data_IF_329344167305
#
_entry.id   IF_329344167305
#
_cell.length_a   1.000
_cell.length_b   1.000
_cell.length_c   1.000
_cell.angle_alpha   90.00
_cell.angle_beta   90.00
_cell.angle_gamma   90.00
#
_symmetry.space_group_name_H-M   'P 1'
#
loop_
_entity.id
_entity.type
_entity.pdbx_description
1 polymer ?
#
# COMPACT_ATOMS: atom_id res chain seq x y z
N UNK A 1 -39.01 -18.72 0.65
CA UNK A 1 -38.02 -18.21 -0.33
C UNK A 1 -36.58 -17.86 0.72
N UNK A 2 -36.29 -19.06 0.91
CA UNK A 2 -34.48 -19.22 1.41
C UNK A 2 -33.81 -18.15 0.54
N UNK A 3 -32.79 -17.52 1.30
CA UNK A 3 -32.10 -16.77 0.86
C UNK A 3 -30.87 -17.86 0.99
N UNK A 4 -30.05 -17.41 -0.49
CA UNK A 4 -28.67 -18.48 -0.46
C UNK A 4 -27.25 -18.01 1.11
N UNK A 5 -27.17 -19.17 1.20
CA UNK A 5 -25.65 -18.51 2.31
C UNK A 5 -25.02 -18.04 2.06
N UNK A 6 -24.42 -16.74 2.42
CA UNK A 6 -23.68 -15.26 2.16
C UNK A 6 -22.16 -16.39 2.38
N UNK A 7 -21.35 -16.49 1.15
CA UNK A 7 -20.38 -16.82 0.73
C UNK A 7 -19.20 -16.40 1.24
N UNK A 8 -19.23 -15.34 1.55
CA UNK A 8 -18.54 -14.11 2.51
C UNK A 8 -17.85 -14.75 3.88
N UNK A 9 -19.02 -15.67 4.37
CA UNK A 9 -18.52 -16.29 5.67
C UNK A 9 -16.96 -17.04 5.95
N UNK A 10 -16.92 -17.97 5.01
CA UNK A 10 -16.00 -18.80 5.05
C UNK A 10 -14.63 -18.62 4.37
N UNK A 11 -14.44 -17.19 4.35
CA UNK A 11 -13.32 -16.76 3.64
C UNK A 11 -12.40 -16.08 4.88
N UNK A 12 -13.17 -15.96 5.76
CA UNK A 12 -12.69 -15.34 7.30
C UNK A 12 -11.89 -16.18 8.43
N UNK A 13 -11.99 -17.27 8.24
CA UNK A 13 -12.10 -18.39 9.21
C UNK A 13 -10.24 -18.78 9.10
N UNK A 14 -9.00 -17.47 9.59
CA UNK A 14 -7.74 -17.68 9.89
C UNK A 14 -8.17 -18.37 11.43
N UNK A 15 -7.26 -19.49 11.15
CA UNK A 15 -6.82 -20.26 12.47
C UNK A 15 -5.42 -19.26 12.67
N UNK A 16 -5.79 -18.09 13.79
CA UNK A 16 -4.53 -17.60 14.92
C UNK A 16 -4.32 -18.59 15.60
N UNK A 17 -3.78 -19.35 15.04
CA UNK A 17 -3.12 -20.52 16.43
C UNK A 17 -1.36 -19.64 16.64
N UNK A 18 -1.68 -18.62 17.35
CA UNK A 18 -0.42 -17.76 17.58
C UNK A 18 0.69 -19.04 18.57
N UNK A 19 1.73 -19.12 18.13
CA UNK A 19 3.30 -19.28 18.97
C UNK A 19 3.65 -17.97 19.45
N UNK A 20 3.56 -17.38 20.78
CA UNK A 20 3.82 -16.01 21.15
C UNK A 20 5.18 -16.25 21.04
N UNK A 21 6.01 -15.10 20.69
CA UNK A 21 7.12 -14.96 20.87
C UNK A 21 7.97 -13.39 20.55
N UNK A 22 7.38 -12.37 20.29
CA UNK A 22 8.13 -11.26 19.87
C UNK A 22 6.67 -10.30 20.02
N UNK A 23 6.32 -9.66 21.16
CA UNK A 23 5.55 -8.84 21.83
C UNK A 23 5.73 -8.08 23.05
N UNK A 24 6.19 -9.32 23.85
CA UNK A 24 6.79 -9.31 25.43
C UNK A 24 7.33 -7.96 25.70
N UNK A 25 7.99 -6.91 25.16
CA UNK A 25 8.13 -5.46 25.78
C UNK A 25 7.27 -4.77 25.94
N UNK A 26 5.99 -5.03 25.53
CA UNK A 26 4.64 -4.20 26.25
C UNK A 26 4.08 -5.32 27.14
N UNK A 27 4.41 -5.27 28.49
CA UNK A 27 4.09 -5.24 29.26
C UNK A 27 2.88 -6.51 29.65
N UNK A 28 1.85 -6.87 28.91
CA UNK A 28 0.94 -7.63 28.74
C UNK A 28 0.47 -8.65 27.50
N UNK A 29 0.57 -10.27 27.84
CA UNK A 29 0.74 -10.87 27.11
C UNK A 29 -0.50 -11.38 26.33
N UNK A 30 -1.52 -10.16 25.58
CA UNK A 30 -2.51 -10.81 25.09
C UNK A 30 -3.08 -8.87 24.44
N UNK A 31 -2.36 -7.93 24.39
CA UNK A 31 -2.68 -6.68 23.70
C UNK A 31 -2.83 -6.77 22.33
N UNK A 32 -1.68 -7.48 21.54
CA UNK A 32 -1.72 -7.41 20.20
C UNK A 32 -2.78 -8.81 19.77
N UNK A 33 -3.22 -9.93 20.35
CA UNK A 33 -4.27 -10.64 20.05
C UNK A 33 -5.20 -9.71 20.18
N UNK A 34 -5.89 -8.83 21.39
CA UNK A 34 -6.89 -8.06 21.55
C UNK A 34 -7.13 -7.23 20.59
N UNK A 35 -6.20 -6.21 19.98
CA UNK A 35 -6.37 -5.51 18.96
C UNK A 35 -6.40 -6.32 17.54
N UNK A 36 -5.92 -7.07 17.31
CA UNK A 36 -6.52 -7.88 15.86
C UNK A 36 -8.02 -8.63 16.16
N UNK A 37 -8.28 -8.94 17.10
CA UNK A 37 -9.95 -9.39 17.20
C UNK A 37 -10.74 -8.06 17.48
N UNK A 38 -10.44 -7.15 17.44
CA UNK A 38 -11.29 -5.77 17.80
C UNK A 38 -11.48 -5.11 16.45
N UNK A 39 -10.10 -5.34 15.53
CA UNK A 39 -10.11 -4.63 13.99
C UNK A 39 -10.64 -5.65 13.31
N UNK A 40 -10.94 -6.70 13.39
CA UNK A 40 -11.68 -7.99 13.06
C UNK A 40 -13.26 -7.58 13.16
N UNK A 41 -13.73 -7.20 14.34
CA UNK A 41 -15.30 -7.07 14.75
C UNK A 41 -15.55 -5.70 13.71
N UNK A 42 -14.63 -4.62 14.15
CA UNK A 42 -14.71 -3.10 13.00
C UNK A 42 -14.82 -3.57 11.74
N UNK A 43 -14.10 -4.23 11.27
CA UNK A 43 -13.95 -4.91 9.61
C UNK A 43 -15.49 -5.88 9.23
N UNK A 44 -16.19 -6.79 10.33
CA UNK A 44 -17.05 -7.68 10.07
C UNK A 44 -17.99 -6.48 10.08
N UNK A 45 -18.10 -5.35 10.90
CA UNK A 45 -19.14 -4.39 11.18
C UNK A 45 -19.34 -3.24 9.94
N UNK A 46 -17.58 -3.16 9.03
CA UNK A 46 -17.90 -2.43 7.52
C UNK A 46 -18.86 -3.06 6.24
N UNK A 47 -19.18 -4.92 6.54
CA UNK A 47 -20.01 -5.59 6.22
C UNK A 47 -19.59 -5.99 4.58
N UNK A 48 -17.98 -5.42 4.32
CA UNK A 48 -17.13 -5.64 2.96
C UNK A 48 -17.56 -4.36 2.06
N UNK A 49 -17.91 -3.09 3.03
CA UNK A 49 -18.01 -2.07 2.21
C UNK A 49 -16.18 -1.35 1.82
N UNK A 50 -16.59 -0.87 0.84
CA UNK A 50 -14.93 -0.85 -0.29
C UNK A 50 -15.13 0.81 0.08
N UNK A 51 -14.50 0.95 1.42
CA UNK A 51 -13.55 2.88 1.91
C UNK A 51 -12.20 2.99 1.74
N UNK A 52 -11.68 3.67 1.67
CA UNK A 52 -10.20 4.24 2.05
C UNK A 52 -9.53 3.49 3.34
N UNK A 53 -10.50 3.96 4.23
CA UNK A 53 -10.33 3.58 5.55
C UNK A 53 -9.91 2.30 6.08
N UNK A 54 -10.75 1.35 5.39
CA UNK A 54 -10.92 -0.33 5.30
C UNK A 54 -9.61 -0.67 4.73
N UNK A 55 -9.16 -0.20 3.59
CA UNK A 55 -8.10 -0.02 3.29
C UNK A 55 -6.51 0.12 3.68
N UNK A 56 -6.76 0.90 4.31
CA UNK A 56 -5.96 1.47 5.36
C UNK A 56 -5.36 0.87 6.70
N UNK A 57 -6.78 0.38 7.26
CA UNK A 57 -6.78 -0.36 8.24
C UNK A 57 -6.40 -2.03 7.98
N UNK A 58 -6.51 -2.27 6.78
CA UNK A 58 -6.13 -3.91 6.02
C UNK A 58 -4.45 -3.70 6.38
N UNK A 59 -3.94 -2.44 5.63
CA UNK A 59 -2.29 -2.81 5.51
C UNK A 59 -1.74 -2.31 7.00
N UNK A 60 -2.41 -1.47 7.72
CA UNK A 60 -1.41 -1.53 9.00
C UNK A 60 -2.04 -2.75 9.73
N UNK A 61 -2.77 -3.74 9.70
CA UNK A 61 -3.07 -4.77 10.49
C UNK A 61 -1.72 -5.84 10.15
N UNK A 62 -1.72 -5.74 8.21
CA UNK A 62 -0.67 -6.18 8.26
C UNK A 62 0.83 -6.29 8.03
N UNK A 63 0.87 -4.79 8.06
CA UNK A 63 2.08 -4.36 8.73
C UNK A 63 2.13 -4.90 10.32
N UNK A 64 1.54 -4.82 11.17
CA UNK A 64 1.56 -5.51 12.23
C UNK A 64 1.95 -7.16 12.31
N UNK A 65 1.47 -8.00 11.19
CA UNK A 65 1.60 -8.95 11.24
C UNK A 65 3.03 -9.62 10.76
N UNK A 66 3.78 -8.87 10.00
CA UNK A 66 4.86 -8.67 9.17
C UNK A 66 5.81 -8.51 10.41
N UNK A 67 5.74 -7.46 11.09
CA UNK A 67 6.75 -7.50 12.58
C UNK A 67 6.39 -8.58 13.56
N UNK A 68 5.47 -9.05 13.74
CA UNK A 68 4.92 -9.79 14.59
C UNK A 68 5.92 -11.56 14.40
N UNK A 69 6.71 -11.59 12.80
CA UNK A 69 6.61 -12.77 12.31
C UNK A 69 5.71 -13.74 12.40
N UNK A 70 4.31 -13.72 12.72
CA UNK A 70 3.22 -14.38 13.04
C UNK A 70 2.87 -15.42 11.29
N UNK A 71 3.37 -14.74 10.83
CA UNK A 71 2.84 -15.56 9.07
C UNK A 71 3.99 -16.21 8.58
N UNK A 72 4.54 -17.42 8.22
CA UNK A 72 4.67 -17.88 6.68
C UNK A 72 4.28 -16.82 5.58
N UNK A 73 5.12 -15.76 5.72
CA UNK A 73 5.54 -14.84 4.09
C UNK A 73 4.54 -14.94 3.24
N UNK A 74 4.31 -16.10 2.64
CA UNK A 74 3.26 -15.68 1.47
C UNK A 74 2.25 -16.16 1.46
N UNK A 75 1.33 -16.50 2.63
CA UNK A 75 -0.09 -17.10 3.16
C UNK A 75 -1.04 -15.32 3.62
N UNK A 76 -0.49 -14.68 3.87
CA UNK A 76 -1.41 -13.36 4.43
C UNK A 76 -1.11 -12.15 3.36
N UNK A 77 0.29 -12.82 2.30
CA UNK A 77 0.52 -11.62 1.06
C UNK A 77 -0.73 -11.82 0.57
N UNK A 78 -1.16 -13.19 0.38
CA UNK A 78 -1.96 -13.94 -0.74
C UNK A 78 -3.76 -13.03 -0.56
N UNK A 79 -3.62 -12.90 1.04
CA UNK A 79 -4.83 -12.55 1.60
C UNK A 79 -5.26 -11.22 1.64
N UNK A 80 -4.04 -10.48 2.29
CA UNK A 80 -4.45 -8.70 2.40
C UNK A 80 -4.54 -8.24 0.74
N UNK A 81 -3.47 -8.78 0.08
CA UNK A 81 -3.32 -8.31 -1.41
C UNK A 81 -4.34 -8.34 -1.93
N UNK A 82 -4.50 -9.71 -2.27
CA UNK A 82 -5.78 -10.41 -2.88
C UNK A 82 -7.27 -9.29 -2.34
N UNK A 83 -7.34 -9.52 -1.03
CA UNK A 83 -8.85 -8.44 -0.37
C UNK A 83 -8.11 -6.91 -1.22
N UNK A 84 -7.06 -6.39 -0.91
CA UNK A 84 -6.79 -4.75 -1.51
C UNK A 84 -7.02 -4.38 -2.70
N UNK A 85 -6.08 -5.73 -3.87
CA UNK A 85 -6.53 -5.60 -5.12
C UNK A 85 -8.02 -6.05 -5.73
N UNK A 86 -8.81 -6.97 -5.01
CA UNK A 86 -9.59 -7.45 -5.24
C UNK A 86 -10.95 -6.36 -5.00
N UNK A 87 -10.88 -5.61 -4.07
CA UNK A 87 -11.39 -4.36 -3.38
C UNK A 87 -11.37 -3.09 -4.71
N UNK A 88 -10.06 -2.64 -4.84
CA UNK A 88 -9.34 -1.94 -5.93
C UNK A 88 -10.11 -2.11 -7.14
N UNK A 89 -10.34 -3.40 -7.63
CA UNK A 89 -11.09 -3.92 -8.60
C UNK A 89 -12.70 -3.67 -8.48
N UNK A 90 -13.30 -4.12 -7.41
CA UNK A 90 -14.71 -4.22 -7.10
C UNK A 90 -15.26 -2.87 -7.37
N UNK A 91 -14.55 -1.64 -7.17
CA UNK A 91 -15.06 -0.03 -7.09
C UNK A 91 -15.55 0.46 -8.36
N UNK A 92 -15.57 -1.17 -9.55
CA UNK A 92 -15.88 -0.50 -10.66
C UNK A 92 -16.71 -1.77 -11.66
N UNK A 93 -17.71 -1.74 -11.03
CA UNK A 93 -18.62 -3.04 -11.48
C UNK A 93 -19.96 -3.21 -10.68
N UNK A 94 -20.54 -1.54 -9.78
CA UNK A 94 -21.93 -1.71 -9.84
C UNK A 94 -22.65 -2.54 -11.23
N UNK A 95 -23.44 -3.24 -10.61
CA UNK A 95 -24.49 -4.63 -11.65
C UNK A 95 -23.47 -5.06 -12.49
N UNK A 96 -22.63 -6.39 -12.00
CA UNK A 96 -23.13 -7.82 -13.22
C UNK A 96 -22.19 -8.73 -12.66
N UNK A 97 -23.02 -9.93 -12.57
CA UNK A 97 -22.88 -11.68 -11.92
C UNK A 97 -21.76 -11.84 -11.93
N UNK A 98 -20.63 -12.73 -11.21
CA UNK A 98 -19.87 -14.14 -11.54
C UNK A 98 -18.29 -14.29 -12.58
N UNK A 99 -17.77 -14.38 -11.35
CA UNK A 99 -16.23 -15.27 -11.94
C UNK A 99 -15.85 -15.15 -13.66
N UNK A 100 -14.39 -15.25 -13.45
CA UNK A 100 -13.18 -15.38 -12.96
C UNK A 100 -12.03 -14.59 -13.67
N UNK A 101 -11.10 -14.61 -12.57
CA UNK A 101 -9.60 -14.83 -13.31
C UNK A 101 -9.41 -14.01 -15.12
N UNK A 102 -9.43 -12.76 -15.11
CA UNK A 102 -8.61 -12.36 -16.11
C UNK A 102 -8.68 -11.06 -16.43
N UNK A 103 -7.32 -10.60 -16.45
CA UNK A 103 -6.58 -8.65 -16.66
C UNK A 103 -8.31 -7.68 -16.44
N UNK A 104 -7.36 -7.53 -15.15
CA UNK A 104 -8.46 -6.41 -14.38
C UNK A 104 -7.31 -5.53 -15.12
N UNK A 105 -7.71 -4.10 -15.82
CA UNK A 105 -7.52 -3.16 -16.46
C UNK A 105 -9.13 -2.82 -16.94
N UNK A 106 -9.53 -1.38 -15.68
CA UNK A 106 -9.97 -0.09 -16.48
C UNK A 106 -8.93 1.15 -15.52
N UNK A 107 -8.71 1.55 -16.08
CA UNK A 107 -8.17 3.60 -15.47
C UNK A 107 -8.80 3.38 -13.66
N UNK A 108 -8.03 3.19 -13.14
CA UNK A 108 -8.50 2.91 -11.57
C UNK A 108 -9.37 4.14 -11.46
N UNK A 109 -10.38 3.70 -10.06
CA UNK A 109 -11.75 4.69 -9.88
C UNK A 109 -10.91 5.89 -9.39
N UNK A 110 -10.38 5.83 -8.50
CA UNK A 110 -9.11 6.80 -7.97
C UNK A 110 -8.41 7.63 -8.90
N UNK A 111 -7.61 7.67 -9.72
CA UNK A 111 -7.22 7.58 -10.84
C UNK A 111 -7.94 8.55 -11.82
N UNK A 112 -9.34 7.99 -11.92
CA UNK A 112 -10.40 8.61 -12.65
C UNK A 112 -11.32 9.65 -11.90
N UNK A 113 -11.22 9.74 -10.80
CA UNK A 113 -11.78 10.84 -10.00
C UNK A 113 -10.83 11.43 -9.64
N UNK A 114 -9.68 11.66 -9.63
CA UNK A 114 -8.37 12.37 -9.87
C UNK A 114 -8.42 13.28 -11.04
N UNK A 115 -8.28 12.78 -11.78
CA UNK A 115 -8.81 13.36 -13.64
C UNK A 115 -9.77 14.36 -13.65
N UNK A 116 -11.47 14.21 -12.66
CA UNK A 116 -12.26 14.59 -12.82
C UNK A 116 -12.40 16.12 -12.03
N UNK A 117 -11.48 16.22 -10.86
CA UNK A 117 -11.72 17.21 -10.02
C UNK A 117 -10.17 18.05 -10.33
N UNK A 118 -9.13 17.60 -11.35
CA UNK A 118 -7.45 17.98 -11.85
C UNK A 118 -7.84 19.50 -11.76
N UNK A 119 -9.12 20.58 -12.59
CA UNK A 119 -8.92 21.62 -12.54
C UNK A 119 -9.70 22.44 -11.48
N UNK A 120 -10.09 21.58 -10.63
CA UNK A 120 -10.58 22.38 -9.71
C UNK A 120 -10.03 22.96 -8.02
N UNK A 121 -9.95 24.79 -8.19
CA UNK A 121 -8.93 24.97 -7.09
C UNK A 121 -9.76 24.46 -5.65
N UNK A 122 -10.88 24.39 -5.29
CA UNK A 122 -11.60 23.98 -4.12
C UNK A 122 -11.48 22.77 -3.74
N UNK A 123 -10.73 21.70 -4.87
CA UNK A 123 -11.02 20.48 -4.55
C UNK A 123 -9.53 20.17 -4.35
N UNK A 124 -8.51 21.27 -3.94
CA UNK A 124 -7.10 20.81 -3.92
C UNK A 124 -6.51 19.41 -2.69
N UNK A 125 -7.15 20.16 -1.60
CA UNK A 125 -7.40 19.25 -0.46
C UNK A 125 -7.89 17.52 -1.07
N UNK A 126 -8.70 17.42 -1.66
CA UNK A 126 -8.92 16.42 -2.09
C UNK A 126 -8.21 15.45 -2.98
N UNK A 127 -7.82 16.21 -4.26
CA UNK A 127 -6.57 15.53 -4.97
C UNK A 127 -5.64 15.46 -3.87
N UNK A 128 -4.70 16.23 -3.27
CA UNK A 128 -3.55 15.55 -2.57
C UNK A 128 -4.12 14.32 -1.39
N UNK A 129 -5.68 14.09 -1.12
CA UNK A 129 -5.48 13.30 -0.43
C UNK A 129 -5.28 11.55 -1.44
N UNK A 130 -6.47 11.96 -2.37
CA UNK A 130 -5.89 10.82 -3.31
C UNK A 130 -4.86 10.39 -3.55
N UNK A 131 -4.02 11.46 -4.26
CA UNK A 131 -2.59 11.64 -4.64
C UNK A 131 -1.82 10.65 -3.96
N UNK A 132 -1.79 11.42 -2.09
CA UNK A 132 -1.16 10.10 -1.38
C UNK A 132 -1.41 8.97 -1.45
N UNK A 133 -2.85 8.85 -1.33
CA UNK A 133 -3.51 7.08 -1.46
C UNK A 133 -3.22 6.41 -1.91
N UNK A 134 -3.25 6.59 -3.16
CA UNK A 134 -2.62 5.67 -4.36
C UNK A 134 -1.16 5.66 -4.35
N UNK A 135 -0.44 6.73 -4.19
CA UNK A 135 1.15 6.48 -4.28
C UNK A 135 1.59 5.93 -3.12
N UNK A 136 0.64 6.47 -1.98
CA UNK A 136 1.36 5.37 -0.51
C UNK A 136 1.41 4.28 -0.66
N UNK A 137 -0.17 3.78 -1.29
CA UNK A 137 -0.18 2.26 -1.67
C UNK A 137 1.01 1.31 -2.41
N UNK A 138 0.57 2.04 -3.40
CA UNK A 138 1.39 1.51 -4.57
C UNK A 138 3.14 1.33 -4.34
N UNK A 139 3.62 2.64 -3.34
CA UNK A 139 4.76 2.22 -2.53
C UNK A 139 5.07 1.15 -1.62
N UNK A 140 4.22 0.75 -0.50
CA UNK A 140 3.96 0.36 0.30
C UNK A 140 4.14 -1.34 0.01
N UNK A 141 3.48 -1.69 -1.33
CA UNK A 141 3.16 -2.58 -2.24
C UNK A 141 4.46 -2.91 -2.88
N UNK A 142 4.88 -1.99 -3.59
CA UNK A 142 6.49 -2.07 -4.37
C UNK A 142 7.51 -2.80 -3.20
N UNK A 143 7.50 -1.99 -2.40
CA UNK A 143 8.99 -2.67 -1.29
C UNK A 143 8.54 -4.21 -0.95
N UNK A 144 7.32 -4.31 -0.76
CA UNK A 144 6.97 -5.33 0.26
C UNK A 144 7.22 -6.49 -1.01
N UNK A 145 6.43 -6.27 -1.85
CA UNK A 145 6.83 -7.14 -3.64
C UNK A 145 8.30 -7.23 -3.92
N UNK A 146 9.31 -6.64 -3.37
CA UNK A 146 10.61 -6.59 -3.80
C UNK A 146 10.95 -7.83 -2.87
N UNK A 147 10.54 -7.25 -1.26
CA UNK A 147 11.41 -8.32 0.17
C UNK A 147 10.89 -9.49 -0.18
N UNK A 148 9.65 -10.07 -1.11
CA UNK A 148 9.25 -11.14 -0.76
C UNK A 148 9.93 -11.50 -2.45
N UNK A 149 10.51 -10.77 -3.39
CA UNK A 149 10.86 -11.32 -4.63
C UNK A 149 9.66 -11.62 -5.76
N UNK A 150 8.66 -10.75 -5.05
CA UNK A 150 7.08 -11.12 -6.13
C UNK A 150 7.07 -10.12 -7.21
N UNK A 151 6.50 -10.16 -7.92
CA UNK A 151 5.71 -8.92 -9.12
C UNK A 151 5.10 -7.72 -7.99
N UNK A 152 5.07 -6.71 -7.75
CA UNK A 152 3.76 -5.92 -7.63
C UNK A 152 2.66 -6.16 -8.09
N UNK A 153 1.74 -6.12 -7.60
CA UNK A 153 0.14 -6.35 -8.11
C UNK A 153 -0.20 -4.97 -8.05
N UNK A 154 -0.03 -3.98 -7.92
CA UNK A 154 -0.88 -2.62 -8.15
C UNK A 154 0.43 -1.78 -9.73
N UNK A 155 0.24 -1.52 -10.02
CA UNK A 155 0.56 -0.89 -11.51
C UNK A 155 1.41 0.68 -11.16
N UNK A 156 2.01 0.95 -11.60
CA UNK A 156 2.81 2.24 -11.27
C UNK A 156 1.46 3.35 -11.53
N UNK A 157 1.32 3.71 -10.52
CA UNK A 157 0.21 4.98 -10.94
C UNK A 157 0.36 6.03 -11.79
N UNK A 158 -0.58 6.99 -12.55
CA UNK A 158 -0.64 7.61 -13.40
C UNK A 158 -0.45 9.13 -12.94
N UNK A 159 -1.69 9.16 -11.56
CA UNK A 159 -1.70 10.77 -11.58
C UNK A 159 -0.41 11.22 -10.79
N UNK A 160 0.16 12.04 -11.10
CA UNK A 160 1.25 13.20 -9.82
C UNK A 160 1.32 13.12 -8.77
N UNK A 161 2.50 13.17 -8.29
CA UNK A 161 2.71 13.00 -6.78
C UNK A 161 2.59 14.44 -6.30
N UNK A 162 1.04 14.54 -5.78
CA UNK A 162 0.73 15.88 -4.68
C UNK A 162 0.98 15.83 -3.72
N UNK A 163 2.16 15.90 -2.66
CA UNK A 163 2.36 15.79 -1.63
C UNK A 163 2.73 17.09 -1.12
N UNK A 164 3.03 17.76 -1.56
CA UNK A 164 3.54 19.26 -1.38
C UNK A 164 1.63 20.06 -1.04
N UNK A 165 1.75 20.43 0.73
CA UNK A 165 0.86 21.11 0.67
C UNK A 165 1.35 22.81 0.10
N UNK A 166 0.86 23.93 -0.70
CA UNK A 166 1.32 25.00 -0.74
C UNK A 166 2.43 25.80 0.23
N UNK A 167 3.70 25.29 0.31
CA UNK A 167 4.87 25.49 1.35
C UNK A 167 5.15 26.57 0.10
N UNK A 168 5.25 26.55 -1.07
CA UNK A 168 5.30 27.90 -1.95
C UNK A 168 5.12 29.19 -1.82
N UNK A 169 4.75 29.58 -0.39
CA UNK A 169 4.04 30.95 0.15
C UNK A 169 5.29 30.73 1.22
N UNK A 170 5.99 30.01 1.59
CA UNK A 170 7.05 30.33 2.58
C UNK A 170 8.61 30.45 1.87
N UNK A 171 9.17 31.40 1.93
CA UNK A 171 10.50 31.61 1.02
C UNK A 171 11.45 31.24 1.91
N UNK A 172 10.82 30.15 3.00
CA UNK A 172 12.33 29.83 3.93
C UNK A 172 12.40 28.08 3.43
N UNK A 173 13.58 28.26 4.07
CA UNK A 173 14.35 26.72 3.34
C UNK A 173 13.77 25.67 4.17
N UNK A 174 13.29 24.92 3.65
CA UNK A 174 12.08 23.29 3.34
C UNK A 174 13.12 23.06 5.36
N UNK A 175 12.37 23.21 6.21
CA UNK A 175 12.67 22.30 7.56
C UNK A 175 12.63 21.66 7.75
N UNK A 176 13.51 20.55 8.33
CA UNK A 176 12.80 19.07 9.00
C UNK A 176 11.90 19.15 10.00
N UNK A 177 10.95 18.35 10.25
CA UNK A 177 10.17 18.46 10.83
C UNK A 177 10.14 17.27 12.00
N UNK A 178 9.62 17.64 13.50
CA UNK A 178 9.84 15.68 13.88
C UNK A 178 8.11 15.12 13.59
N UNK A 179 7.84 13.88 14.29
CA UNK A 179 6.69 13.32 14.09
C UNK A 179 5.33 13.96 14.56
N UNK A 180 5.59 14.80 15.31
CA UNK A 180 4.45 16.04 15.11
C UNK A 180 4.27 17.61 14.45
N UNK A 181 5.72 17.50 14.04
CA UNK A 181 6.06 18.56 13.05
C UNK A 181 6.03 19.71 13.71
N UNK A 182 6.72 19.68 14.78
CA UNK A 182 7.68 20.79 15.24
C UNK A 182 9.15 20.56 14.63
N UNK A 183 9.73 21.63 14.63
CA UNK A 183 11.15 21.60 13.96
C UNK A 183 12.15 20.92 14.57
N UNK A 184 12.64 19.90 13.69
CA UNK A 184 14.00 19.02 13.68
C UNK A 184 15.26 19.54 14.68
N UNK A 185 14.74 19.19 15.86
CA UNK A 185 16.63 19.73 16.70
C UNK A 185 17.39 18.81 16.76
N UNK A 186 18.65 19.26 17.60
CA UNK A 186 19.17 17.97 18.12
C UNK A 186 19.14 17.40 19.55
N UNK A 187 17.99 17.91 20.10
CA UNK A 187 17.48 17.41 21.30
C UNK A 187 16.32 16.37 20.82
N UNK A 188 15.78 16.27 19.22
CA UNK A 188 14.35 15.34 18.98
C UNK A 188 14.89 13.98 19.11
N UNK A 189 14.44 13.34 19.73
CA UNK A 189 14.42 11.97 19.38
C UNK A 189 14.22 10.90 18.70
N UNK A 190 13.28 11.43 18.15
CA UNK A 190 12.93 10.64 16.63
C UNK A 190 13.51 11.18 15.33
N UNK A 191 14.38 10.43 14.43
CA UNK A 191 14.47 10.83 13.27
C UNK A 191 13.40 11.46 12.44
N UNK A 192 14.57 12.55 12.12
CA UNK A 192 13.64 14.11 11.42
C UNK A 192 12.96 14.06 9.73
N UNK A 193 11.49 14.19 9.74
CA UNK A 193 10.54 14.23 8.44
C UNK A 193 11.19 14.86 7.74
N UNK A 194 12.63 14.47 6.36
CA UNK A 194 12.88 15.61 5.12
C UNK A 194 12.34 15.76 4.52
N UNK A 195 12.18 17.29 4.25
CA UNK A 195 11.05 17.62 2.65
C UNK A 195 11.81 16.64 1.32
N UNK A 196 10.95 16.04 0.45
CA UNK A 196 11.15 15.42 -0.25
C UNK A 196 11.30 14.13 -0.29
N UNK A 197 11.27 12.94 0.91
CA UNK A 197 11.15 12.13 1.16
C UNK A 197 10.26 11.15 0.56
N UNK A 198 9.22 12.10 0.53
CA UNK A 198 8.25 11.08 -0.47
C UNK A 198 8.39 11.06 -1.94
N UNK A 199 8.61 11.68 -2.17
CA UNK A 199 9.48 11.85 -3.81
C UNK A 199 10.41 10.48 -4.04
N UNK A 200 11.07 10.58 -3.06
CA UNK A 200 12.53 9.46 -2.86
C UNK A 200 11.81 8.55 -2.79
N UNK A 201 10.94 8.39 -2.00
CA UNK A 201 10.34 6.65 -2.22
C UNK A 201 9.55 6.23 -3.29
N UNK A 202 8.63 7.13 -3.85
CA UNK A 202 7.74 7.23 -4.90
C UNK A 202 8.77 6.57 -6.15
N UNK A 203 10.42 7.37 -6.36
CA UNK A 203 11.12 7.23 -7.25
C UNK A 203 11.52 5.68 -6.70
N UNK A 204 12.17 5.43 -5.73
CA UNK A 204 12.49 4.21 -5.60
C UNK A 204 11.65 3.11 -5.41
N UNK A 205 10.39 3.35 -5.18
CA UNK A 205 8.65 1.90 -5.32
C UNK A 205 8.97 1.76 -7.20
N UNK A 206 8.93 3.07 -7.89
CA UNK A 206 9.01 2.59 -9.38
C UNK A 206 10.25 2.13 -10.17
N UNK A 207 11.31 2.34 -9.22
CA UNK A 207 12.33 1.32 -9.66
C UNK A 207 12.54 0.18 -9.45
N UNK A 208 12.37 -0.57 -8.36
CA UNK A 208 11.97 -1.88 -7.44
C UNK A 208 10.86 -2.50 -8.70
N UNK A 209 9.29 -1.73 -8.81
CA UNK A 209 8.56 -2.22 -9.34
C UNK A 209 9.17 -2.54 -10.97
N UNK A 210 9.94 -1.94 -11.49
CA UNK A 210 10.47 -1.81 -12.87
C UNK A 210 11.32 -3.07 -12.88
N UNK A 211 12.85 -2.82 -11.62
CA UNK A 211 13.53 -4.34 -11.51
C UNK A 211 12.75 -5.50 -11.40
N UNK A 212 11.41 -5.85 -10.69
CA UNK A 212 11.10 -7.16 -10.53
C UNK A 212 10.36 -7.28 -11.81
N UNK A 213 10.08 -6.47 -12.87
CA UNK A 213 9.08 -6.77 -13.98
C UNK A 213 10.51 -6.93 -14.87
N UNK A 214 11.86 -6.55 -15.09
CA UNK A 214 12.61 -7.71 -15.42
C UNK A 214 13.23 -8.57 -15.14
N UNK A 215 13.38 -9.00 -14.10
CA UNK A 215 13.16 -10.26 -13.65
C UNK A 215 12.14 -10.85 -13.75
N UNK A 216 11.08 -10.90 -13.24
CA UNK A 216 9.88 -11.86 -14.11
C UNK A 216 9.85 -12.52 -15.72
N UNK A 217 10.83 -11.69 -16.08
CA UNK A 217 10.76 -11.88 -17.86
C UNK A 217 11.33 -13.04 -18.50
N UNK A 218 10.82 -13.60 -19.64
CA UNK A 218 11.12 -15.27 -19.92
C UNK A 218 12.59 -14.95 -20.37
N UNK A 219 13.32 -14.27 -20.65
CA UNK A 219 14.34 -14.22 -21.37
C UNK A 219 15.95 -13.92 -20.65
N UNK A 220 16.15 -14.34 -18.97
CA UNK A 220 16.77 -14.75 -18.07
C UNK A 220 18.14 -15.24 -18.42
N UNK A 221 18.86 -14.47 -18.65
CA UNK A 221 20.36 -14.65 -18.79
C UNK A 221 20.83 -14.64 -20.33
N UNK A 222 19.92 -13.82 -21.53
CA UNK A 222 20.31 -14.01 -22.43
C UNK A 222 21.25 -12.01 -22.63
N UNK A 223 22.07 -12.12 -23.01
CA UNK A 223 22.96 -10.81 -24.09
C UNK A 223 21.92 -9.13 -23.46
N UNK A 224 20.51 -9.46 -23.67
CA UNK A 224 19.89 -8.59 -23.97
C UNK A 224 19.13 -8.38 -22.49
N UNK A 225 19.07 -9.53 -21.72
CA UNK A 225 18.81 -9.25 -20.85
C UNK A 225 20.34 -8.70 -19.52
N UNK A 226 21.28 -9.06 -19.67
CA UNK A 226 22.12 -8.39 -19.11
C UNK A 226 22.39 -6.87 -20.04
N UNK A 227 22.25 -6.45 -21.12
CA UNK A 227 21.86 -4.82 -21.24
C UNK A 227 21.06 -4.58 -20.69
N UNK A 228 19.99 -4.48 -20.51
CA UNK A 228 18.60 -4.32 -19.90
C UNK A 228 19.25 -4.04 -18.38
N UNK A 229 19.16 -4.65 -17.75
CA UNK A 229 19.63 -5.00 -16.05
C UNK A 229 21.08 -3.70 -15.73
N UNK A 230 22.27 -4.38 -16.90
CA UNK A 230 23.10 -2.76 -16.93
C UNK A 230 22.67 -1.43 -16.86
N UNK A 231 21.68 -1.30 -17.97
CA UNK A 231 20.92 -0.01 -18.00
C UNK A 231 20.30 0.57 -16.71
N UNK A 232 19.11 -0.64 -16.29
CA UNK A 232 18.40 -0.50 -15.52
C UNK A 232 19.41 -0.13 -14.02
N UNK A 233 20.68 -0.37 -13.34
CA UNK A 233 21.40 0.03 -12.72
C UNK A 233 22.36 1.26 -12.92
N UNK A 234 22.75 1.42 -13.78
CA UNK A 234 23.13 3.05 -14.23
C UNK A 234 22.26 4.32 -14.07
N UNK A 235 21.17 3.75 -14.01
CA UNK A 235 19.77 4.88 -13.70
C UNK A 235 19.80 4.81 -12.40
N UNK A 236 20.17 4.49 -11.56
CA UNK A 236 20.33 4.52 -9.95
C UNK A 236 21.18 4.91 -9.38
N UNK A 237 22.59 5.46 -10.37
CA UNK A 237 23.67 6.28 -9.64
C UNK A 237 23.89 7.80 -10.11
N UNK A 238 22.37 8.42 -10.47
CA UNK A 238 22.33 9.47 -10.80
C UNK A 238 21.98 10.30 -10.10
#
# INVERSE_FOLDING_TARGET
MSRPPSTARRFWSMPCALRDTSMTSLGDRGLGTQFFDEAGKVLDLEGGRASLPTVQGLTLLFTMCTHLGTVRASMVRIHTLTAGIFFLASQLSATCTVIPAARCCPDSSLEAEFEAIQDDPAKLRHRQVISKAVWGLFCYESIVAYVYLELSLIPSPKIPRCFEADHRLSSAQPANFDLFGAPYTAASKSPPFVPGIQHAICDLSMFLHRAMRVNGGANIGSDEDFKTRRRLYREMVV
#
